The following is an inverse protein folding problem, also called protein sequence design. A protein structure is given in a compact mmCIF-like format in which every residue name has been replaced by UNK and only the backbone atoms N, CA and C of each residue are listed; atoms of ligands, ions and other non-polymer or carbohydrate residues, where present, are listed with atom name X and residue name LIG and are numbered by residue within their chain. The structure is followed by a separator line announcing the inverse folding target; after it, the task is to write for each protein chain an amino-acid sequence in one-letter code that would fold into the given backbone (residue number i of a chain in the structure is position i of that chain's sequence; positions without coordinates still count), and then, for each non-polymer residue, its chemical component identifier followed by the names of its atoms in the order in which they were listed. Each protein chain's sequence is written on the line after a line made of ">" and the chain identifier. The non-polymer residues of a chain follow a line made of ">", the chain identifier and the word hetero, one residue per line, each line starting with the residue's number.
data_IF_923626073099
#
_entry.id   IF_923626073099
#
_cell.length_a   1.000
_cell.length_b   1.000
_cell.length_c   1.000
_cell.angle_alpha   90.00
_cell.angle_beta   90.00
_cell.angle_gamma   90.00
#
_symmetry.space_group_name_H-M   'P 1'
#
loop_
_entity.id
_entity.type
_entity.pdbx_description
1 polymer ?
#
# COMPACT_ATOMS: atom_id res chain seq x y z
N UNK A 1 26.33 -21.78 -14.33
CA UNK A 1 26.27 -20.60 -14.47
C UNK A 1 24.58 -20.97 -13.94
N UNK A 2 24.04 -21.49 -15.23
CA UNK A 2 22.05 -21.05 -15.55
C UNK A 2 21.57 -21.41 -13.79
N UNK A 3 21.93 -22.42 -13.28
CA UNK A 3 21.47 -22.81 -12.19
C UNK A 3 21.43 -21.76 -10.94
N UNK A 4 22.27 -21.44 -10.71
CA UNK A 4 22.81 -19.79 -9.63
C UNK A 4 21.88 -18.62 -10.22
N UNK A 5 21.48 -18.76 -11.80
CA UNK A 5 20.98 -17.44 -11.91
C UNK A 5 19.05 -18.08 -11.60
N UNK A 6 18.82 -18.97 -12.00
CA UNK A 6 17.32 -19.34 -11.75
C UNK A 6 17.35 -19.12 -10.32
N UNK A 7 18.13 -19.75 -9.17
CA UNK A 7 18.21 -19.47 -7.63
C UNK A 7 17.36 -17.82 -7.23
N UNK A 8 18.56 -17.28 -8.10
CA UNK A 8 18.36 -15.57 -7.78
C UNK A 8 17.30 -15.03 -8.17
N UNK A 9 16.23 -15.78 -9.61
CA UNK A 9 14.65 -15.56 -9.78
C UNK A 9 13.89 -15.89 -8.86
N UNK A 10 14.16 -17.18 -8.58
CA UNK A 10 13.31 -17.72 -7.45
C UNK A 10 13.29 -16.98 -5.61
N UNK A 11 14.49 -16.66 -5.76
CA UNK A 11 14.80 -15.62 -4.13
C UNK A 11 14.13 -14.49 -4.06
N UNK A 12 13.95 -13.67 -5.81
CA UNK A 12 13.53 -12.40 -6.21
C UNK A 12 12.29 -12.63 -5.58
N UNK A 13 11.38 -13.95 -6.42
CA UNK A 13 10.22 -13.99 -6.89
C UNK A 13 9.19 -14.16 -5.35
N UNK A 14 10.00 -15.00 -4.13
CA UNK A 14 9.82 -14.91 -3.35
C UNK A 14 9.85 -13.79 -1.84
N UNK A 15 10.68 -13.19 -2.44
CA UNK A 15 11.08 -11.27 -1.71
C UNK A 15 9.84 -11.05 -2.00
N UNK A 16 9.36 -10.74 -3.05
CA UNK A 16 8.56 -9.87 -3.62
C UNK A 16 7.22 -10.48 -2.76
N UNK A 17 6.49 -11.81 -3.24
CA UNK A 17 5.28 -12.40 -2.91
C UNK A 17 5.42 -12.30 -1.27
N UNK A 18 5.98 -12.31 -0.67
CA UNK A 18 6.27 -13.15 1.05
C UNK A 18 6.56 -11.48 1.46
N UNK A 19 7.32 -10.29 0.92
CA UNK A 19 8.25 -9.48 2.07
C UNK A 19 7.05 -7.82 1.29
N UNK A 20 7.58 -7.58 0.18
CA UNK A 20 7.25 -6.58 -0.45
C UNK A 20 5.80 -6.06 -0.93
N UNK A 21 4.81 -8.03 -1.16
CA UNK A 21 3.42 -7.31 -1.23
C UNK A 21 2.70 -7.98 -0.09
N UNK A 22 3.47 -7.97 1.35
CA UNK A 22 2.48 -8.03 2.77
C UNK A 22 1.39 -7.26 2.49
N UNK A 23 0.42 -7.66 3.48
CA UNK A 23 -0.79 -6.76 3.17
C UNK A 23 -0.56 -6.05 4.21
N UNK A 24 0.07 -6.33 5.58
CA UNK A 24 0.40 -5.61 6.32
C UNK A 24 0.89 -4.32 6.49
N UNK A 25 2.46 -4.65 5.51
CA UNK A 25 2.99 -3.79 5.66
C UNK A 25 2.58 -2.88 4.48
N UNK A 26 1.80 -2.82 3.55
CA UNK A 26 0.51 -1.65 2.39
C UNK A 26 -0.38 -1.45 3.26
N UNK A 27 -0.70 -2.16 4.82
CA UNK A 27 -1.50 -0.91 5.42
C UNK A 27 -1.35 -0.29 6.39
N UNK A 28 0.30 -0.17 6.29
CA UNK A 28 0.55 0.86 7.19
C UNK A 28 1.29 2.19 6.26
N UNK A 29 1.41 1.79 4.91
CA UNK A 29 2.01 2.59 3.87
C UNK A 29 0.93 3.36 3.49
N UNK A 30 -0.50 2.54 3.55
CA UNK A 30 -1.93 3.56 2.91
C UNK A 30 -2.16 4.63 4.07
N UNK A 31 -1.66 4.47 5.96
CA UNK A 31 -1.81 5.06 6.75
C UNK A 31 -0.90 5.84 6.79
N UNK A 32 0.41 5.96 6.28
CA UNK A 32 1.28 6.99 5.99
C UNK A 32 1.11 7.84 5.20
N UNK A 33 0.66 7.35 3.76
CA UNK A 33 0.37 8.47 2.76
C UNK A 33 -0.78 9.16 2.84
N UNK A 34 -1.89 8.54 3.55
CA UNK A 34 -2.83 9.51 4.37
C UNK A 34 -2.63 10.75 5.41
N UNK A 35 -1.63 9.83 6.32
CA UNK A 35 -1.14 10.91 7.32
C UNK A 35 -0.46 12.54 6.43
N UNK A 36 0.17 11.85 5.53
CA UNK A 36 0.96 13.06 4.76
C UNK A 36 -0.13 13.86 3.89
N UNK A 37 -0.88 13.26 3.40
CA UNK A 37 -2.24 13.87 2.79
C UNK A 37 -2.83 14.90 3.05
N UNK A 38 -3.42 14.67 4.70
CA UNK A 38 -3.89 15.63 5.84
C UNK A 38 -2.98 16.23 6.17
N UNK A 39 -2.25 16.16 6.28
CA UNK A 39 -1.13 16.84 6.96
C UNK A 39 -0.57 18.29 6.21
N UNK A 40 -0.66 17.98 5.16
CA UNK A 40 -0.72 18.66 3.30
C UNK A 40 -1.79 19.77 3.31
N UNK A 41 -3.35 18.96 3.41
CA UNK A 41 -4.75 19.88 3.64
C UNK A 41 -4.62 20.75 4.74
N UNK A 42 -4.19 20.63 5.62
CA UNK A 42 -3.96 21.31 6.80
C UNK A 42 -3.20 22.18 6.61
N UNK A 43 -2.08 22.44 6.36
CA UNK A 43 -1.09 23.29 5.97
C UNK A 43 -1.57 24.37 4.71
N UNK A 44 -2.23 23.88 3.48
CA UNK A 44 -2.34 24.78 2.77
C UNK A 44 -4.22 25.65 3.58
N UNK A 45 -4.56 25.25 4.68
CA UNK A 45 -5.81 25.50 5.45
C UNK A 45 -5.30 26.63 6.32
N UNK A 46 -4.05 26.07 6.93
CA UNK A 46 -3.69 27.12 8.15
C UNK A 46 -1.98 26.54 8.31
N UNK A 47 -1.12 27.39 7.30
CA UNK A 47 0.46 27.09 7.56
C UNK A 47 1.01 27.44 8.93
N UNK A 48 0.16 28.75 9.84
CA UNK A 48 0.51 28.74 10.83
C UNK A 48 1.14 28.32 11.86
N UNK A 49 0.36 27.27 11.68
CA UNK A 49 -0.22 25.63 12.97
C UNK A 49 1.32 25.37 12.65
N UNK A 50 1.80 24.62 11.20
CA UNK A 50 3.00 23.78 10.74
C UNK A 50 4.47 24.50 11.41
N UNK A 51 4.45 25.93 11.04
CA UNK A 51 5.89 26.44 11.45
C UNK A 51 6.42 26.39 12.57
N UNK A 52 5.61 26.13 13.52
CA UNK A 52 5.85 26.01 14.89
C UNK A 52 6.37 24.60 15.47
N UNK A 53 6.49 23.91 14.48
CA UNK A 53 6.13 22.16 15.48
C UNK A 53 7.02 21.11 13.68
N UNK A 54 6.58 21.39 12.30
CA UNK A 54 6.97 20.98 11.56
C UNK A 54 7.92 21.56 10.27
N UNK A 55 8.95 22.39 10.76
CA UNK A 55 9.47 23.17 9.79
C UNK A 55 10.29 22.33 8.94
N UNK A 56 10.99 21.35 8.42
CA UNK A 56 11.65 20.65 7.67
C UNK A 56 10.87 20.13 6.18
N UNK A 57 9.69 19.99 7.16
CA UNK A 57 8.35 19.47 5.61
C UNK A 57 7.83 20.65 5.23
N UNK A 58 7.29 22.10 5.67
CA UNK A 58 7.53 22.82 4.99
C UNK A 58 7.46 22.83 3.60
N UNK A 59 8.39 23.03 3.00
CA UNK A 59 9.41 23.23 1.53
C UNK A 59 8.91 22.12 0.68
N UNK A 60 8.37 20.91 1.22
CA UNK A 60 7.64 19.91 0.72
C UNK A 60 6.22 20.28 0.65
N UNK A 61 5.32 20.62 1.79
CA UNK A 61 3.69 20.88 2.02
C UNK A 61 3.74 22.44 0.88
N UNK A 62 4.59 22.95 0.45
CA UNK A 62 4.42 24.13 -0.53
C UNK A 62 4.82 23.70 -1.65
N UNK A 63 5.58 22.21 -1.81
CA UNK A 63 5.97 21.77 -3.67
C UNK A 63 6.99 22.54 -3.91
N UNK A 64 8.07 23.65 -2.75
CA UNK A 64 9.35 24.61 -3.42
C UNK A 64 10.44 24.09 -2.31
N UNK A 65 10.53 23.19 -2.70
CA UNK A 65 11.93 22.29 -2.24
C UNK A 65 13.15 22.51 -2.76
N UNK A 66 14.15 22.61 -2.27
CA UNK A 66 15.89 22.63 -2.63
C UNK A 66 16.30 21.12 -2.46
N UNK A 67 17.65 20.68 -3.04
CA UNK A 67 17.85 19.89 -2.56
C UNK A 67 18.54 19.78 -1.27
N UNK A 68 19.39 21.14 -0.86
CA UNK A 68 19.63 21.08 0.64
C UNK A 68 18.63 20.79 1.55
N UNK A 69 17.50 20.87 1.36
CA UNK A 69 15.83 20.56 2.49
C UNK A 69 15.80 19.40 2.16
N UNK A 70 15.51 18.55 1.01
CA UNK A 70 15.63 17.36 0.80
C UNK A 70 16.79 16.80 1.73
N UNK A 71 18.06 16.90 1.67
CA UNK A 71 19.23 16.26 2.53
C UNK A 71 19.43 16.84 4.10
N UNK A 72 18.14 17.34 4.59
CA UNK A 72 18.07 17.36 6.03
C UNK A 72 16.91 16.45 6.39
N UNK A 73 15.79 16.11 5.76
CA UNK A 73 14.89 14.65 5.82
C UNK A 73 15.58 13.49 5.86
N UNK A 74 14.93 12.71 6.75
CA UNK A 74 14.95 11.18 7.45
C UNK A 74 13.82 10.83 8.35
N UNK A 75 13.62 9.77 8.14
CA UNK A 75 13.07 8.53 9.04
C UNK A 75 12.68 9.32 10.60
N UNK A 76 13.48 10.15 11.11
CA UNK A 76 13.64 10.54 12.57
C UNK A 76 12.98 11.73 12.25
N UNK A 77 12.75 12.48 11.63
CA UNK A 77 12.59 13.92 11.49
C UNK A 77 11.09 13.66 11.33
N UNK A 78 10.37 12.78 10.28
CA UNK A 78 9.31 12.21 10.20
C UNK A 78 8.33 11.52 11.92
N UNK A 79 9.29 11.10 12.16
CA UNK A 79 8.75 10.54 13.46
C UNK A 79 8.45 11.61 14.53
N UNK A 80 9.28 12.42 14.63
CA UNK A 80 9.20 13.41 15.49
C UNK A 80 8.11 14.01 15.02
N UNK A 81 7.55 14.64 13.91
CA UNK A 81 6.36 15.23 13.39
C UNK A 81 5.38 14.46 13.69
N UNK A 82 5.24 13.33 13.39
CA UNK A 82 4.21 12.43 14.04
C UNK A 82 3.73 11.94 15.35
N UNK A 83 5.17 12.62 16.19
CA UNK A 83 5.00 12.40 17.67
C UNK A 83 4.03 13.93 18.16
N UNK A 84 4.44 14.98 17.52
CA UNK A 84 3.90 16.01 17.74
C UNK A 84 2.22 16.08 17.24
N UNK A 85 1.86 15.43 15.54
CA UNK A 85 0.62 15.05 15.23
C UNK A 85 -0.40 14.33 16.11
N UNK A 86 0.08 13.22 16.89
CA UNK A 86 -0.31 12.81 17.75
C UNK A 86 -0.67 13.41 18.69
N UNK A 87 -0.93 14.65 18.98
CA UNK A 87 -1.05 15.57 20.27
C UNK A 87 -1.81 16.79 19.55
N UNK A 88 -2.34 16.53 17.98
CA UNK A 88 -3.11 17.94 16.87
C UNK A 88 -5.18 17.73 17.15
N UNK A 89 -5.21 18.73 17.35
CA UNK A 89 -6.40 19.37 17.56
C UNK A 89 -7.30 18.93 16.61
N UNK A 90 -7.12 18.43 15.45
CA UNK A 90 -7.59 17.71 14.13
C UNK A 90 -7.60 16.26 14.40
N UNK A 91 -8.53 15.92 14.47
CA UNK A 91 -9.04 14.09 14.60
C UNK A 91 -8.72 13.33 14.03
N UNK A 92 -8.34 13.39 12.59
CA UNK A 92 -8.05 12.59 11.28
C UNK A 92 -6.52 12.63 11.34
N UNK A 93 -5.67 13.87 11.49
CA UNK A 93 -4.48 13.82 11.71
C UNK A 93 -3.84 13.05 12.80
N UNK A 94 -4.48 13.57 14.05
CA UNK A 94 -4.38 12.63 15.16
C UNK A 94 -4.15 11.33 15.69
N UNK A 95 -5.07 10.91 14.75
CA UNK A 95 -5.67 9.23 15.02
C UNK A 95 -4.69 8.41 14.12
N UNK A 96 -4.36 9.44 12.56
CA UNK A 96 -3.39 8.53 11.65
C UNK A 96 -1.97 8.39 12.44
N UNK A 97 -1.75 9.81 12.95
CA UNK A 97 -0.45 9.58 13.64
C UNK A 97 -0.12 8.49 15.00
N UNK A 98 -1.27 8.56 15.59
CA UNK A 98 -0.82 7.25 16.71
C UNK A 98 -1.32 6.19 16.07
N UNK A 99 -1.96 5.82 14.47
CA UNK A 99 -1.93 4.87 14.14
C UNK A 99 -0.57 3.96 13.67
N UNK A 100 -0.12 5.57 12.75
CA UNK A 100 1.50 4.83 12.36
C UNK A 100 2.22 4.58 13.67
N UNK A 101 2.13 5.81 14.41
CA UNK A 101 3.15 5.20 16.09
C UNK A 101 2.91 4.03 16.17
N UNK A 102 1.73 3.81 16.76
CA UNK A 102 1.45 1.99 17.61
C UNK A 102 1.33 1.13 16.66
N UNK A 103 1.46 1.68 15.32
CA UNK A 103 1.61 0.20 14.05
C UNK A 103 -0.20 -0.60 14.35
N UNK A 104 -1.30 0.29 13.93
CA UNK A 104 -2.67 0.10 14.16
C UNK A 104 -2.30 -0.14 12.16
N UNK A 105 -2.05 -0.76 11.63
CA UNK A 105 -2.33 -0.68 9.85
C UNK A 105 -3.56 -1.45 9.40
N UNK A 106 -4.29 -0.95 8.68
CA UNK A 106 -6.01 -0.60 7.79
C UNK A 106 -5.43 -2.48 7.66
N UNK A 107 -7.17 -2.93 7.40
CA UNK A 107 -7.05 -4.34 7.47
C UNK A 107 -7.30 -4.35 6.11
N UNK A 108 -7.24 -5.42 4.95
CA UNK A 108 -7.85 -5.39 3.39
C UNK A 108 -8.24 -6.54 3.34
N UNK A 109 -9.22 -6.25 2.09
CA UNK A 109 -9.40 -7.75 1.60
C UNK A 109 -9.14 -7.86 0.15
N UNK A 110 -9.40 -8.83 -0.40
CA UNK A 110 -8.72 -8.73 -2.44
C UNK A 110 -10.05 -8.70 -2.39
N UNK A 111 -10.45 -8.18 -3.78
CA UNK A 111 -11.44 -8.09 -4.92
C UNK A 111 -10.86 -8.40 -6.29
N UNK A 112 -11.57 -8.99 -6.82
CA UNK A 112 -11.60 -8.94 -9.10
C UNK A 112 -12.54 -8.32 -9.27
N UNK A 113 -12.19 -7.31 -10.74
CA UNK A 113 -13.64 -6.44 -10.92
C UNK A 113 -12.86 -5.34 -10.87
N UNK A 114 -13.57 -4.37 -11.38
CA UNK A 114 -13.49 -2.60 -11.21
C UNK A 114 -13.25 -1.87 -9.75
N UNK A 115 -12.31 -1.31 -9.68
CA UNK A 115 -11.89 -0.58 -8.58
C UNK A 115 -13.34 0.49 -8.37
N UNK A 116 -13.73 1.04 -9.02
CA UNK A 116 -15.28 1.31 -9.05
C UNK A 116 -16.49 0.26 -8.76
N UNK A 117 -16.48 -0.73 -8.78
CA UNK A 117 -17.27 -1.58 -8.43
C UNK A 117 -18.51 -0.85 -7.19
N UNK A 118 -19.98 -1.30 -7.19
CA UNK A 118 -20.62 -0.81 -6.76
C UNK A 118 -20.42 -1.35 -5.18
N UNK A 119 -19.78 -2.51 -4.59
CA UNK A 119 -19.64 -2.97 -3.68
C UNK A 119 -18.88 -2.39 -2.77
N UNK A 120 -17.91 -1.76 -3.81
CA UNK A 120 -16.50 -1.03 -3.29
C UNK A 120 -17.15 0.36 -2.46
N UNK A 121 -18.17 0.89 -3.56
CA UNK A 121 -18.61 2.20 -3.08
C UNK A 121 -19.70 1.82 -1.78
N UNK A 122 -20.46 0.81 -2.07
CA UNK A 122 -21.43 0.35 -0.71
C UNK A 122 -20.57 0.60 0.30
N UNK A 123 -19.31 -0.74 0.30
CA UNK A 123 -18.22 -0.58 1.74
C UNK A 123 -17.81 0.74 2.07
N UNK A 124 -17.73 1.28 1.22
CA UNK A 124 -16.94 2.83 1.74
C UNK A 124 -17.94 3.69 2.66
N UNK A 125 -19.55 3.71 2.06
CA UNK A 125 -20.51 4.28 2.37
C UNK A 125 -21.08 3.71 3.93
N UNK A 126 -20.44 2.47 4.41
CA UNK A 126 -20.63 1.68 5.55
C UNK A 126 -19.60 2.09 6.61
N UNK A 127 -18.52 2.51 5.68
CA UNK A 127 -17.49 2.97 6.37
C UNK A 127 -17.40 4.33 7.65
N UNK A 128 -17.63 4.73 6.49
CA UNK A 128 -18.47 6.38 6.19
C UNK A 128 -19.56 6.39 7.54
N UNK A 129 -20.44 5.42 7.63
CA UNK A 129 -21.89 5.49 8.51
C UNK A 129 -21.08 5.39 10.20
N UNK A 130 -20.25 4.12 10.61
CA UNK A 130 -20.00 4.95 11.51
C UNK A 130 -18.75 5.48 12.13
N UNK A 131 -18.35 6.54 11.62
CA UNK A 131 -17.56 8.01 11.86
C UNK A 131 -16.39 8.02 11.26
N UNK A 132 -15.48 6.68 10.35
CA UNK A 132 -14.54 7.06 9.59
C UNK A 132 -14.65 7.75 8.20
N UNK A 133 -14.13 8.92 8.03
CA UNK A 133 -14.32 9.52 7.01
C UNK A 133 -13.18 8.78 5.78
N UNK A 134 -13.73 8.08 4.59
CA UNK A 134 -13.86 7.17 3.59
C UNK A 134 -12.57 7.82 3.00
N UNK A 135 -12.05 9.17 2.66
CA UNK A 135 -10.83 9.62 1.73
C UNK A 135 -9.48 9.33 2.63
N UNK A 136 -9.57 9.13 4.13
CA UNK A 136 -8.22 8.69 4.95
C UNK A 136 -8.36 7.41 5.68
N UNK A 137 -9.51 6.74 5.24
CA UNK A 137 -9.69 5.60 6.42
C UNK A 137 -10.02 4.16 5.21
N UNK A 138 -10.26 4.61 3.98
CA UNK A 138 -10.07 3.44 3.09
C UNK A 138 -9.07 3.28 1.97
N UNK A 139 -9.02 2.65 1.28
CA UNK A 139 -8.05 3.04 -0.17
C UNK A 139 -8.15 2.04 -0.90
N UNK A 140 -7.94 1.77 -2.62
CA UNK A 140 -7.80 0.96 -3.50
C UNK A 140 -6.59 0.65 -4.39
N UNK A 141 -5.57 -0.49 -3.50
CA UNK A 141 -4.38 -0.37 -3.97
C UNK A 141 -4.18 -1.71 -5.03
N UNK A 142 -3.43 -1.40 -5.99
CA UNK A 142 -2.54 -3.03 -6.64
C UNK A 142 -1.24 -2.98 -6.38
N UNK A 143 -1.04 -4.18 -5.82
CA UNK A 143 0.85 -4.36 -5.80
C UNK A 143 1.14 -5.00 -7.40
N UNK A 144 0.92 -5.06 -8.70
CA UNK A 144 1.33 -5.66 -9.64
C UNK A 144 2.65 -5.08 -9.76
N UNK A 145 3.79 -6.55 -9.82
CA UNK A 145 4.95 -6.75 -10.36
C UNK A 145 5.24 -7.62 -11.00
N UNK A 146 6.06 -7.87 -12.30
CA UNK A 146 6.57 -8.70 -12.52
C UNK A 146 8.04 -9.48 -11.96
N UNK A 147 8.02 -10.43 -11.28
CA UNK A 147 9.44 -10.54 -10.63
C UNK A 147 10.90 -10.84 -11.87
N UNK A 148 9.91 -11.31 -12.94
CA UNK A 148 10.89 -11.59 -14.20
C UNK A 148 9.37 -11.42 -15.29
N UNK A 149 9.97 -10.27 -16.39
CA UNK A 149 9.20 -10.06 -17.57
C UNK A 149 10.10 -10.75 -18.47
N UNK A 150 8.84 -11.57 -19.18
CA UNK A 150 9.20 -11.86 -20.55
C UNK A 150 9.85 -11.61 -21.78
N UNK A 151 11.12 -11.90 -22.59
CA UNK A 151 11.28 -11.59 -23.95
C UNK A 151 10.26 -11.04 -24.49
N UNK A 152 9.79 -9.99 -24.74
CA UNK A 152 8.61 -9.38 -25.53
C UNK A 152 8.92 -8.56 -26.61
N UNK A 153 9.79 -9.19 -27.62
CA UNK A 153 10.60 -8.04 -28.86
C UNK A 153 10.02 -7.20 -29.50
N UNK A 154 8.71 -7.40 -29.70
CA UNK A 154 7.55 -6.67 -30.20
C UNK A 154 7.01 -5.12 -29.33
N UNK A 155 7.92 -5.45 -28.27
CA UNK A 155 7.43 -3.95 -26.93
C UNK A 155 8.63 -3.33 -27.19
N UNK A 156 9.78 -3.63 -27.57
CA UNK A 156 11.16 -2.79 -27.66
C UNK A 156 12.21 -2.84 -26.66
N UNK A 157 11.60 -3.70 -25.50
CA UNK A 157 12.11 -3.07 -24.09
C UNK A 157 13.08 -4.87 -24.08
N UNK A 158 14.24 -4.39 -23.77
CA UNK A 158 15.88 -4.65 -24.39
C UNK A 158 15.76 -4.83 -22.75
N UNK A 159 15.79 -3.67 -21.50
CA UNK A 159 16.25 -3.46 -20.58
C UNK A 159 15.61 -4.92 -19.31
N UNK A 160 14.79 -5.86 -19.45
CA UNK A 160 14.29 -6.69 -18.25
C UNK A 160 14.84 -8.46 -18.61
N UNK A 161 15.79 -8.61 -19.55
CA UNK A 161 16.51 -9.97 -20.00
C UNK A 161 17.58 -10.06 -19.23
N UNK A 162 17.72 -11.80 -19.03
CA UNK A 162 18.73 -11.74 -18.75
C UNK A 162 19.41 -13.37 -19.69
N UNK A 163 20.28 -13.03 -20.22
CA UNK A 163 21.08 -13.79 -21.64
C UNK A 163 22.13 -14.46 -20.72
N UNK A 164 22.32 -15.93 -21.20
CA UNK A 164 22.95 -16.78 -20.68
C UNK A 164 24.27 -17.07 -22.41
N UNK A 165 25.20 -16.65 -22.05
CA UNK A 165 26.26 -16.68 -23.37
C UNK A 165 26.68 -18.30 -23.56
N UNK A 166 26.81 -18.75 -24.31
CA UNK A 166 27.06 -20.64 -24.77
C UNK A 166 28.62 -20.57 -24.99
N UNK A 167 28.93 -21.26 -25.30
CA UNK A 167 30.25 -21.96 -25.85
C UNK A 167 30.87 -21.16 -26.95
N UNK A 168 29.95 -21.08 -28.27
CA UNK A 168 30.06 -20.72 -29.35
C UNK A 168 30.04 -19.65 -29.46
N UNK A 169 29.84 -18.65 -28.32
CA UNK A 169 29.94 -17.24 -27.82
C UNK A 169 28.00 -16.37 -28.60
N UNK A 170 27.22 -17.56 -28.67
CA UNK A 170 26.10 -17.18 -29.22
C UNK A 170 25.42 -16.88 -27.63
N UNK A 171 24.19 -15.88 -27.77
CA UNK A 171 23.61 -15.73 -26.40
C UNK A 171 22.28 -16.00 -26.35
N UNK A 172 21.28 -16.78 -25.45
CA UNK A 172 20.24 -17.28 -25.40
C UNK A 172 20.06 -17.26 -23.82
N UNK A 173 18.58 -16.44 -24.30
CA UNK A 173 17.43 -15.54 -23.19
C UNK A 173 17.19 -16.68 -21.96
N UNK A 174 17.31 -16.70 -20.74
CA UNK A 174 16.98 -17.62 -19.42
C UNK A 174 15.70 -18.07 -19.50
N UNK A 175 14.85 -17.59 -20.06
CA UNK A 175 13.18 -18.27 -19.87
C UNK A 175 13.56 -19.66 -21.00
N UNK A 176 13.87 -19.31 -22.12
CA UNK A 176 13.90 -20.31 -23.26
C UNK A 176 14.49 -21.65 -22.69
N UNK A 177 15.53 -20.95 -22.03
CA UNK A 177 16.56 -22.00 -21.40
C UNK A 177 15.48 -23.40 -20.16
N UNK A 178 15.68 -22.15 -19.07
CA UNK A 178 15.12 -22.80 -18.09
C UNK A 178 13.34 -22.89 -17.90
N UNK A 179 13.18 -23.98 -18.03
CA UNK A 179 11.56 -24.36 -17.37
C UNK A 179 11.35 -23.87 -16.17
N UNK A 180 11.53 -23.63 -15.01
CA UNK A 180 11.36 -23.14 -13.88
C UNK A 180 11.59 -21.53 -13.97
N UNK A 181 12.51 -20.93 -14.97
CA UNK A 181 11.89 -19.33 -14.49
C UNK A 181 10.96 -19.12 -16.01
N UNK A 182 10.62 -19.97 -17.11
CA UNK A 182 9.13 -20.31 -18.00
C UNK A 182 8.30 -19.93 -17.23
N UNK A 183 8.03 -21.00 -16.41
CA UNK A 183 7.07 -21.11 -15.20
C UNK A 183 6.32 -19.53 -14.35
N UNK A 184 7.71 -19.09 -13.48
CA UNK A 184 7.66 -17.85 -13.08
C UNK A 184 7.66 -16.27 -14.25
N UNK A 185 8.25 -16.70 -15.11
CA UNK A 185 7.60 -15.66 -16.27
C UNK A 185 6.37 -15.44 -16.40
N UNK A 186 6.01 -13.64 -16.63
CA UNK A 186 4.73 -13.29 -17.22
C UNK A 186 3.57 -13.94 -16.21
N UNK A 187 3.89 -14.41 -14.69
CA UNK A 187 2.59 -14.49 -14.27
C UNK A 187 2.47 -12.84 -13.68
N UNK A 188 1.73 -11.95 -13.83
CA UNK A 188 0.98 -10.75 -13.35
C UNK A 188 1.14 -11.19 -12.08
N UNK A 189 1.94 -10.78 -11.12
CA UNK A 189 2.00 -11.24 -9.59
C UNK A 189 1.37 -9.97 -9.07
N UNK A 190 0.43 -10.07 -8.30
CA UNK A 190 -0.33 -9.03 -7.55
C UNK A 190 -1.74 -9.04 -7.10
N UNK A 191 -2.25 -8.43 -6.22
CA UNK A 191 -3.38 -8.61 -5.94
C UNK A 191 -4.01 -7.18 -5.96
N UNK A 192 -5.60 -6.86 -6.34
CA UNK A 192 -6.06 -5.75 -6.19
C UNK A 192 -6.81 -5.90 -4.35
N UNK A 193 -6.58 -4.58 -3.55
CA UNK A 193 -7.30 -4.69 -2.18
C UNK A 193 -7.74 -3.64 -1.86
N UNK A 194 -8.62 -3.46 -1.64
CA UNK A 194 -9.43 -2.59 -0.52
C UNK A 194 -9.16 -3.27 0.73
N UNK A 195 -8.55 -1.77 1.17
CA UNK A 195 -8.32 -1.03 2.58
C UNK A 195 -8.81 -0.49 3.19
N UNK A 196 -9.18 -0.95 4.57
CA UNK A 196 -10.42 -0.09 5.32
C UNK A 196 -9.96 -0.60 7.34
N UNK A 197 -10.76 0.46 8.23
CA UNK A 197 -10.52 0.15 9.34
C UNK A 197 -10.33 -1.06 9.98
N UNK A 198 -9.61 -1.68 10.90
CA UNK A 198 -9.37 -3.26 11.53
C UNK A 198 -10.92 -3.53 12.36
N UNK A 199 -11.46 -2.05 12.79
CA UNK A 199 -12.63 -2.33 13.72
C UNK A 199 -13.67 -2.34 13.24
N UNK A 200 -14.01 -2.68 11.43
CA UNK A 200 -14.98 -3.07 10.49
C UNK A 200 -15.05 -4.31 10.98
N UNK A 201 -14.35 -5.09 11.17
CA UNK A 201 -14.76 -6.84 10.96
C UNK A 201 -14.17 -7.04 12.44
N UNK A 202 -13.55 -6.87 13.28
CA UNK A 202 -12.85 -7.29 14.68
C UNK A 202 -13.93 -6.96 15.70
N UNK A 203 -14.31 -7.59 16.36
CA UNK A 203 -15.31 -6.50 17.64
C UNK A 203 -15.02 -6.65 18.54
N UNK A 204 -13.53 -7.12 18.74
CA UNK A 204 -12.54 -6.79 20.23
C UNK A 204 -12.10 -5.30 20.09
N UNK A 205 -11.77 -4.82 18.86
CA UNK A 205 -11.34 -4.10 18.86
C UNK A 205 -12.83 -2.47 18.79
N UNK A 206 -14.16 -3.07 18.95
CA UNK A 206 -15.04 -1.71 19.19
C UNK A 206 -15.18 -1.46 20.84
N UNK A 207 -15.34 -0.52 21.08
CA UNK A 207 -15.84 0.00 22.08
C UNK A 207 -17.32 -0.35 22.33
N UNK A 208 -17.82 -0.79 23.90
CA UNK A 208 -18.70 -1.94 23.32
C UNK A 208 -20.38 -1.50 23.32
N UNK A 209 -20.48 -0.28 22.16
CA UNK A 209 -21.44 0.21 22.13
C UNK A 209 -22.44 -0.45 21.05
N UNK A 210 -23.74 -0.91 21.06
CA UNK A 210 -24.46 -1.36 20.32
C UNK A 210 -24.91 -0.64 19.41
N UNK A 211 -24.09 0.82 19.09
CA UNK A 211 -25.36 1.77 18.02
C UNK A 211 -24.90 1.71 16.59
N UNK A 212 -23.82 0.52 15.79
CA UNK A 212 -23.80 0.41 14.60
C UNK A 212 -23.44 -1.17 14.86
N UNK A 213 -24.02 -2.17 15.65
CA UNK A 213 -23.43 -2.91 15.32
C UNK A 213 -24.37 -4.24 13.67
N UNK A 214 -25.57 -3.54 13.55
CA UNK A 214 -26.05 -3.76 12.29
C UNK A 214 -25.11 -3.16 11.04
N UNK A 215 -24.49 -2.31 10.94
CA UNK A 215 -23.51 -2.04 9.93
C UNK A 215 -22.42 -2.60 9.83
N UNK A 216 -21.84 -2.96 11.09
CA UNK A 216 -20.86 -3.82 11.18
C UNK A 216 -20.79 -5.43 10.67
N UNK A 217 -22.06 -5.63 11.16
CA UNK A 217 -22.29 -7.21 10.66
C UNK A 217 -22.62 -7.13 9.23
N UNK A 218 -23.16 -6.05 8.51
CA UNK A 218 -23.26 -6.23 6.97
C UNK A 218 -22.50 -5.87 6.08
N UNK A 219 -20.91 -4.91 7.01
CA UNK A 219 -20.04 -4.71 6.34
C UNK A 219 -18.97 -6.21 6.27
N UNK A 220 -18.99 -7.00 7.67
CA UNK A 220 -18.46 -8.04 7.77
C UNK A 220 -19.00 -9.40 7.00
N UNK A 221 -20.56 -9.42 6.70
CA UNK A 221 -20.84 -10.57 5.79
C UNK A 221 -19.91 -10.39 3.91
N UNK A 222 -19.76 -9.25 3.94
CA UNK A 222 -19.50 -9.01 2.48
C UNK A 222 -17.76 -9.55 2.42
N UNK A 223 -17.05 -9.44 3.26
CA UNK A 223 -15.75 -10.44 3.43
C UNK A 223 -15.36 -11.98 4.00
N UNK A 224 -15.14 -12.79 2.99
CA UNK A 224 -14.85 -14.27 3.08
C UNK A 224 -13.79 -14.61 2.51
N UNK A 225 -12.80 -15.63 3.72
CA UNK A 225 -11.70 -15.71 3.11
C UNK A 225 -10.85 -14.61 2.21
N UNK A 226 -10.72 -13.65 3.18
CA UNK A 226 -10.21 -12.37 3.11
C UNK A 226 -10.06 -11.87 1.48
N UNK A 227 -11.49 -12.41 1.06
CA UNK A 227 -11.66 -11.82 0.22
C UNK A 227 -12.99 -10.97 -0.44
N UNK A 228 -13.31 -9.67 -0.74
CA UNK A 228 -14.51 -9.23 -1.06
C UNK A 228 -15.44 -10.15 -1.57
N UNK A 229 -16.57 -9.87 -1.43
CA UNK A 229 -18.03 -11.19 -1.97
C UNK A 229 -19.75 -10.21 -2.05
N UNK A 230 -19.98 -10.16 -2.99
CA UNK A 230 -21.24 -9.40 -3.85
C UNK A 230 -22.23 -10.84 -2.92
N UNK A 231 -23.13 -10.15 -2.04
CA UNK A 231 -24.31 -11.12 -1.47
C UNK A 231 -25.61 -10.73 -2.14
N UNK A 232 -26.47 -11.83 -3.07
CA UNK A 232 -27.36 -11.73 -3.37
C UNK A 232 -28.58 -11.08 -2.84
#
# INVERSE_FOLDING_TARGET
>A
GMHAVEDYIVSRYQMYVQVYFHPVSRGMEVILEHLLHRAHELYQEDASSFELHSQLLLPFLDGSFTLEEYLKLDDGVLGTYFTQWSESADPILNDLAKRFLNRKPLKSATFSGNRDSNLIQKLTLLVEKVGYNPVYYTAVNSSYDLPYDFYRPEQGRHRTQIEILRNDGTLIELSQVSQLVAALAGQEQGDERFFFPKEMVDPSLRDHYDLFDETYQEFASHIRNGALIEIN
#
